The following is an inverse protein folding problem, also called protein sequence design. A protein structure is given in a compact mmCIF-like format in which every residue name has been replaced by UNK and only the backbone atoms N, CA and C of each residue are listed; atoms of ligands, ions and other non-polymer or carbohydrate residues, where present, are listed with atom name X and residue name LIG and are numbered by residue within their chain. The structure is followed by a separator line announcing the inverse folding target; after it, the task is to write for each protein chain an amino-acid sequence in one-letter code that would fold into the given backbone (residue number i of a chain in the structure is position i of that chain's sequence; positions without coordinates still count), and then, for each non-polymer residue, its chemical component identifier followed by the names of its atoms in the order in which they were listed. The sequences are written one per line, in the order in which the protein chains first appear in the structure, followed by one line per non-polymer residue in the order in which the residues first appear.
data_IF_137246408389
#
_entry.id   IF_137246408389
#
_cell.length_a   1.000
_cell.length_b   1.000
_cell.length_c   1.000
_cell.angle_alpha   90.00
_cell.angle_beta   90.00
_cell.angle_gamma   90.00
#
_symmetry.space_group_name_H-M   'P 1'
#
loop_
_entity.id
_entity.type
_entity.pdbx_description
1 polymer ?
#
# COMPACT_ATOMS: atom_id res chain seq x y z
N UNK A 1 -15.15 9.02 -7.79
CA UNK A 1 -13.92 8.42 -8.35
C UNK A 1 -13.75 7.55 -6.97
N UNK A 2 -12.75 5.82 -7.66
CA UNK A 2 -12.38 5.31 -6.87
C UNK A 2 -10.99 5.16 -6.62
N UNK A 3 -10.07 5.24 -5.52
CA UNK A 3 -8.63 5.01 -5.36
C UNK A 3 -8.68 3.38 -4.85
N UNK A 4 -7.89 2.36 -5.55
CA UNK A 4 -7.51 1.04 -5.55
C UNK A 4 -6.19 0.74 -5.45
N UNK A 5 -5.70 -0.39 -4.75
CA UNK A 5 -4.25 -0.81 -4.74
C UNK A 5 -4.56 -2.77 -4.68
N UNK A 6 -3.96 -2.73 -5.30
CA UNK A 6 -3.41 -4.79 -5.24
C UNK A 6 -1.74 -4.63 -4.90
N UNK A 7 -1.44 -5.65 -4.05
CA UNK A 7 -0.47 -6.31 -4.14
C UNK A 7 -0.54 -7.39 -3.92
N UNK A 8 0.56 -8.66 -4.73
CA UNK A 8 0.60 -9.98 -4.97
C UNK A 8 2.24 -10.18 -4.81
N UNK A 9 2.36 -11.53 -3.91
CA UNK A 9 3.43 -12.20 -4.18
C UNK A 9 3.00 -13.41 -4.84
N UNK A 10 3.94 -13.79 -5.32
CA UNK A 10 3.87 -14.99 -6.20
C UNK A 10 4.80 -16.16 -5.27
N UNK A 11 4.60 -17.53 -5.73
CA UNK A 11 4.84 -18.36 -4.61
C UNK A 11 6.62 -17.64 -4.81
N UNK A 12 7.38 -17.60 -5.85
CA UNK A 12 8.88 -17.22 -5.55
C UNK A 12 9.11 -15.80 -4.63
N UNK A 13 8.42 -15.47 -4.27
CA UNK A 13 8.79 -14.27 -3.26
C UNK A 13 8.70 -12.70 -4.08
N UNK A 14 8.10 -12.83 -5.38
CA UNK A 14 8.68 -11.94 -5.99
C UNK A 14 7.09 -10.93 -5.63
N UNK A 15 7.48 -9.20 -5.55
CA UNK A 15 6.31 -8.60 -5.03
C UNK A 15 5.42 -8.11 -6.65
N UNK A 16 4.22 -8.19 -6.98
CA UNK A 16 3.79 -7.32 -7.93
C UNK A 16 2.27 -6.28 -7.35
N UNK A 17 2.41 -5.26 -8.11
CA UNK A 17 2.07 -4.20 -7.56
C UNK A 17 0.92 -3.44 -8.78
N UNK A 18 -0.43 -2.92 -8.45
CA UNK A 18 -1.21 -2.37 -9.11
C UNK A 18 -1.91 -1.19 -8.32
N UNK A 19 -1.63 -0.11 -9.18
CA UNK A 19 -2.59 1.11 -8.07
C UNK A 19 -3.44 2.03 -9.14
N UNK A 20 -4.64 1.97 -8.72
CA UNK A 20 -5.15 2.67 -9.84
C UNK A 20 -4.90 4.57 -10.58
N UNK A 21 -5.26 5.12 -11.83
CA UNK A 21 -4.36 6.11 -11.78
C UNK A 21 -4.59 7.58 -10.90
N UNK A 22 -5.12 7.32 -10.01
CA UNK A 22 -5.65 8.09 -9.25
C UNK A 22 -4.69 8.11 -7.99
N UNK A 23 -3.81 6.91 -7.71
CA UNK A 23 -3.25 6.80 -6.32
C UNK A 23 -2.06 6.18 -6.58
N UNK A 24 -1.70 6.10 -5.35
CA UNK A 24 0.29 5.21 -5.36
C UNK A 24 0.20 3.94 -4.21
N UNK A 25 1.31 3.61 -3.80
CA UNK A 25 0.97 2.28 -3.25
C UNK A 25 1.13 3.01 -2.01
N UNK A 26 2.57 3.78 -1.72
CA UNK A 26 2.29 4.21 -0.57
C UNK A 26 1.56 5.39 0.12
N UNK A 27 0.61 6.26 -1.10
CA UNK A 27 -0.41 7.17 -0.22
C UNK A 27 -1.71 5.94 0.30
N UNK A 28 -1.69 5.07 -0.49
CA UNK A 28 -2.89 3.57 -0.21
C UNK A 28 -2.44 2.82 1.53
N UNK A 29 -1.20 2.97 1.67
CA UNK A 29 -0.69 1.80 2.61
C UNK A 29 -0.32 3.18 3.85
N UNK A 30 -0.44 4.50 3.59
CA UNK A 30 -0.19 5.29 4.48
C UNK A 30 -1.83 6.09 4.84
N UNK A 31 -2.74 5.48 4.17
CA UNK A 31 -4.25 5.58 4.46
C UNK A 31 -4.44 5.12 4.68
N UNK A 32 -3.99 3.47 4.74
CA UNK A 32 -4.52 2.64 5.31
C UNK A 32 -4.03 2.32 7.09
N UNK A 33 -2.89 3.03 7.16
CA UNK A 33 -2.34 3.04 8.78
C UNK A 33 -2.92 4.62 9.20
N UNK A 34 -3.17 5.34 8.62
CA UNK A 34 -4.38 6.28 9.34
C UNK A 34 -5.92 5.83 9.84
N UNK A 35 -6.23 5.24 8.87
CA UNK A 35 -7.75 4.79 9.12
C UNK A 35 -7.99 3.45 10.06
N UNK A 36 -6.69 2.42 9.54
CA UNK A 36 -7.02 1.61 10.58
C UNK A 36 -6.20 1.74 12.10
N UNK A 37 -5.28 2.37 12.16
CA UNK A 37 -4.55 2.69 13.60
C UNK A 37 -3.08 1.57 13.24
N UNK A 38 -3.79 0.92 12.47
CA UNK A 38 -2.26 -0.31 12.29
C UNK A 38 -0.84 0.20 11.74
N UNK A 39 0.00 0.40 12.31
CA UNK A 39 1.20 0.38 11.94
C UNK A 39 2.02 0.14 11.38
N UNK A 40 2.03 0.22 10.16
CA UNK A 40 2.60 -0.57 9.22
C UNK A 40 4.50 -0.22 8.73
N UNK A 41 5.20 0.54 9.63
CA UNK A 41 6.38 0.99 9.89
C UNK A 41 6.61 1.50 10.38
N UNK A 42 8.00 1.81 10.80
CA UNK A 42 8.30 3.10 11.97
C UNK A 42 8.84 4.52 11.49
N UNK A 43 9.20 5.42 12.16
CA UNK A 43 9.24 6.62 11.51
C UNK A 43 10.28 6.88 11.00
N UNK A 44 11.51 5.51 10.64
CA UNK A 44 12.94 5.89 10.35
C UNK A 44 12.64 6.26 8.62
N UNK A 45 11.45 5.70 7.74
CA UNK A 45 11.44 6.23 6.63
C UNK A 45 10.33 6.94 6.67
N UNK A 46 10.01 8.19 7.46
CA UNK A 46 8.91 9.03 7.07
C UNK A 46 9.46 10.34 5.98
#
# INVERSE_FOLDING_TARGET
DAQVSLVIFSSLGKMFEYCSPSTTLSKMLEKYQQNSGKKLWDAKHE
#
